data_IF_615286455373
#
_entry.id   IF_615286455373
#
_cell.length_a   1.000
_cell.length_b   1.000
_cell.length_c   1.000
_cell.angle_alpha   90.00
_cell.angle_beta   90.00
_cell.angle_gamma   90.00
#
_symmetry.space_group_name_H-M   'P 1'
#
loop_
_entity.id
_entity.type
_entity.pdbx_description
1 polymer ?
#
# COMPACT_ATOMS: atom_id res chain seq x y z
N UNK A 1 -23.96 0.96 -11.38
CA UNK A 1 -22.57 0.65 -10.10
C UNK A 1 -23.10 -0.41 -10.06
N UNK A 2 -21.82 -1.53 -10.02
CA UNK A 2 -21.69 -2.96 -9.34
C UNK A 2 -22.16 -2.97 -7.73
N UNK A 3 -22.41 -4.07 -7.92
CA UNK A 3 -22.57 -4.23 -5.69
C UNK A 3 -21.46 -4.06 -5.08
N UNK A 4 -20.85 -3.42 -4.29
CA UNK A 4 -20.14 -3.54 -3.19
C UNK A 4 -20.22 -4.49 -2.33
N UNK A 5 -19.11 -5.30 -2.37
CA UNK A 5 -18.85 -6.46 -1.26
C UNK A 5 -18.71 -5.79 -0.03
N UNK A 6 -19.13 -7.04 0.61
CA UNK A 6 -19.23 -6.51 2.40
C UNK A 6 -18.05 -7.33 2.27
N UNK A 7 -16.98 -7.00 4.04
CA UNK A 7 -16.05 -7.35 4.44
C UNK A 7 -16.13 -9.50 4.25
N UNK A 8 -17.03 -9.59 4.81
CA UNK A 8 -17.49 -11.13 5.10
C UNK A 8 -17.73 -11.64 3.42
N UNK A 9 -18.23 -11.08 2.40
CA UNK A 9 -18.08 -11.25 0.87
C UNK A 9 -16.87 -11.65 0.68
N UNK A 10 -15.87 -10.46 0.63
CA UNK A 10 -14.22 -10.32 0.09
C UNK A 10 -13.32 -11.75 1.09
N UNK A 11 -13.60 -12.27 2.08
CA UNK A 11 -13.10 -12.90 2.28
C UNK A 11 -13.26 -14.59 1.81
N UNK A 12 -15.14 -14.37 2.40
CA UNK A 12 -15.25 -15.81 1.62
C UNK A 12 -14.42 -16.02 -0.01
N UNK A 13 -15.12 -15.23 -1.11
CA UNK A 13 -13.93 -14.91 -1.78
C UNK A 13 -12.65 -15.49 -2.19
N UNK A 14 -11.88 -14.59 -1.16
CA UNK A 14 -10.84 -15.24 -1.11
C UNK A 14 -9.99 -16.24 -0.60
N UNK A 15 -11.10 -17.14 0.42
CA UNK A 15 -10.82 -18.46 0.32
C UNK A 15 -11.01 -19.24 -0.34
N UNK A 16 -12.07 -19.17 -1.49
CA UNK A 16 -12.48 -19.98 -2.17
C UNK A 16 -11.70 -19.69 -3.05
N UNK A 17 -11.09 -18.70 -3.77
CA UNK A 17 -9.80 -18.74 -4.92
C UNK A 17 -8.24 -19.21 -4.30
N UNK A 18 -8.01 -19.33 -3.12
CA UNK A 18 -7.08 -19.88 -2.62
C UNK A 18 -6.71 -21.13 -2.67
N UNK A 19 -8.14 -21.94 -2.04
CA UNK A 19 -8.75 -23.50 -2.31
C UNK A 19 -8.60 -23.76 -3.87
N UNK A 20 -9.49 -22.82 -5.38
CA UNK A 20 -9.42 -23.28 -6.55
C UNK A 20 -8.29 -23.18 -7.00
N UNK A 21 -7.21 -22.52 -6.39
CA UNK A 21 -5.97 -22.31 -7.16
C UNK A 21 -4.39 -23.79 -7.11
N UNK A 22 -5.26 -24.70 -6.13
CA UNK A 22 -4.69 -25.74 -6.15
C UNK A 22 -5.27 -27.13 -7.13
N UNK A 23 -6.15 -26.92 -8.01
CA UNK A 23 -6.91 -27.24 -8.87
C UNK A 23 -6.78 -26.67 -9.73
N UNK A 24 -6.15 -27.44 -11.24
CA UNK A 24 -5.53 -26.66 -12.23
C UNK A 24 -7.08 -26.24 -12.96
N UNK A 25 -7.13 -24.76 -13.26
CA UNK A 25 -7.83 -24.05 -13.93
C UNK A 25 -7.23 -23.48 -14.87
N UNK A 26 -8.21 -23.22 -15.52
CA UNK A 26 -8.53 -22.63 -17.16
C UNK A 26 -8.48 -20.62 -16.84
N UNK A 27 -7.60 -20.32 -17.06
CA UNK A 27 -7.76 -18.69 -17.43
C UNK A 27 -8.38 -18.49 -18.27
N UNK A 28 -9.65 -17.30 -17.84
CA UNK A 28 -10.47 -16.55 -18.55
C UNK A 28 -10.06 -15.28 -17.78
N UNK A 29 -10.50 -14.43 -18.90
CA UNK A 29 -10.17 -12.82 -18.57
C UNK A 29 -11.39 -12.48 -17.25
N UNK A 30 -10.54 -11.89 -16.41
CA UNK A 30 -11.09 -11.21 -15.02
C UNK A 30 -11.52 -9.67 -15.46
N UNK A 31 -13.24 -9.38 -14.78
CA UNK A 31 -13.36 -8.03 -14.69
C UNK A 31 -12.58 -7.43 -13.59
N UNK A 32 -12.73 -6.08 -13.23
CA UNK A 32 -11.83 -5.23 -12.75
C UNK A 32 -12.30 -5.51 -11.28
N UNK A 33 -13.71 -5.64 -11.27
CA UNK A 33 -14.07 -5.96 -9.51
C UNK A 33 -13.55 -7.67 -9.47
N UNK A 34 -13.10 -8.11 -10.33
CA UNK A 34 -12.62 -9.57 -9.80
C UNK A 34 -11.28 -9.56 -9.34
N UNK A 35 -10.51 -8.29 -10.52
CA UNK A 35 -9.07 -8.37 -9.78
C UNK A 35 -9.74 -7.73 -8.72
N UNK A 36 -10.18 -6.66 -8.48
CA UNK A 36 -9.91 -5.75 -7.06
C UNK A 36 -10.22 -6.74 -5.70
N UNK A 37 -11.50 -7.38 -5.73
CA UNK A 37 -11.66 -8.56 -4.88
C UNK A 37 -10.55 -9.50 -4.50
N UNK A 38 -9.84 -9.92 -5.84
CA UNK A 38 -8.66 -10.61 -5.60
C UNK A 38 -7.58 -10.23 -4.87
N UNK A 39 -7.51 -8.84 -4.59
CA UNK A 39 -6.12 -7.71 -4.32
C UNK A 39 -6.27 -8.19 -2.57
N UNK A 40 -5.11 -8.47 -2.05
CA UNK A 40 -4.94 -9.12 -0.87
C UNK A 40 -4.70 -7.74 0.21
N UNK A 41 -4.67 -6.36 -0.28
CA UNK A 41 -4.84 -5.25 0.30
C UNK A 41 -6.53 -5.19 0.52
N UNK A 42 -7.34 -5.33 -0.52
CA UNK A 42 -8.74 -4.73 -0.56
C UNK A 42 -9.54 -5.43 0.66
N UNK A 43 -9.48 -6.64 1.37
CA UNK A 43 -9.86 -6.88 2.53
C UNK A 43 -9.03 -6.18 3.59
N UNK A 44 -7.92 -5.96 4.35
CA UNK A 44 -7.82 -4.93 5.49
C UNK A 44 -8.23 -3.37 5.00
N UNK A 45 -8.32 -2.97 3.58
CA UNK A 45 -9.27 -1.49 3.18
C UNK A 45 -10.38 -1.19 3.94
N UNK A 46 -11.35 -2.56 3.41
CA UNK A 46 -12.59 -2.54 3.54
C UNK A 46 -12.88 -3.21 4.86
N UNK A 47 -12.32 -3.56 5.41
CA UNK A 47 -11.94 -3.59 7.07
C UNK A 47 -11.93 -2.12 8.36
N UNK A 48 -10.64 -1.66 7.63
CA UNK A 48 -10.81 -0.56 8.19
C UNK A 48 -12.17 0.30 7.78
N UNK A 49 -12.51 0.45 6.78
CA UNK A 49 -13.54 1.05 6.54
C UNK A 49 -15.32 1.30 7.32
N UNK A 50 -15.45 -0.32 7.34
CA UNK A 50 -16.42 -0.92 8.31
C UNK A 50 -15.60 -0.20 9.84
N UNK A 51 -14.88 -0.36 10.51
CA UNK A 51 -14.29 -0.24 11.96
C UNK A 51 -14.11 1.30 11.77
N UNK A 52 -13.94 2.03 10.92
CA UNK A 52 -13.98 3.70 11.00
C UNK A 52 -15.42 4.12 10.73
N UNK A 53 -16.65 3.74 10.08
CA UNK A 53 -17.63 3.88 9.75
C UNK A 53 -17.61 4.68 8.68
N UNK A 54 -16.47 4.50 7.97
CA UNK A 54 -16.34 5.30 6.36
C UNK A 54 -17.55 5.28 5.26
N UNK A 55 -17.24 5.73 4.43
CA UNK A 55 -18.14 5.32 2.77
C UNK A 55 -17.53 4.45 2.51
N UNK A 56 -18.24 3.19 2.09
CA UNK A 56 -17.45 2.00 1.56
C UNK A 56 -17.78 2.19 -0.13
N UNK A 57 -18.52 2.99 -0.76
CA UNK A 57 -18.83 3.36 -1.95
C UNK A 57 -16.82 4.13 -2.50
N UNK A 58 -16.38 4.97 -1.85
CA UNK A 58 -15.20 5.70 -1.86
C UNK A 58 -14.10 4.89 -2.15
N UNK A 59 -14.43 3.70 -1.37
CA UNK A 59 -13.24 2.84 -0.71
C UNK A 59 -13.42 1.79 -1.73
N UNK A 60 -14.39 1.42 -2.49
CA UNK A 60 -14.18 0.03 -3.23
C UNK A 60 -14.27 0.80 -4.66
N UNK A 61 -14.31 1.85 -4.77
CA UNK A 61 -13.78 3.02 -5.93
C UNK A 61 -12.33 3.08 -5.86
N UNK A 62 -11.54 2.90 -4.51
CA UNK A 62 -9.82 3.03 -4.26
C UNK A 62 -9.70 1.50 -4.91
N UNK A 63 -10.25 0.51 -4.22
CA UNK A 63 -9.91 -0.74 -4.61
C UNK A 63 -9.82 -1.27 -5.81
N UNK A 64 -11.01 -0.83 -6.82
CA UNK A 64 -10.73 -0.60 -8.32
C UNK A 64 -10.01 -0.14 -8.95
N UNK A 65 -9.68 0.74 -8.45
CA UNK A 65 -8.60 2.06 -8.46
C UNK A 65 -7.35 1.09 -8.73
N UNK A 66 -6.66 0.62 -7.27
CA UNK A 66 -5.50 0.10 -7.46
C UNK A 66 -5.43 -1.75 -8.50
N UNK A 67 -6.78 -1.73 -8.43
CA UNK A 67 -7.14 -3.09 -9.48
C UNK A 67 -6.89 -2.83 -10.87
N UNK A 68 -6.45 -1.58 -11.46
CA UNK A 68 -5.80 -1.29 -12.58
C UNK A 68 -4.16 -0.89 -12.62
N UNK A 69 -3.82 -1.55 -11.83
CA UNK A 69 -2.28 -1.30 -11.25
C UNK A 69 -1.53 -2.43 -11.68
N UNK A 70 -0.50 -2.66 -12.46
CA UNK A 70 0.64 -3.91 -12.73
C UNK A 70 1.74 -3.93 -11.83
N UNK A 71 1.95 -2.38 -11.42
CA UNK A 71 3.45 -2.18 -11.06
C UNK A 71 3.49 -1.14 -9.69
N UNK A 72 4.10 -0.98 -8.79
CA UNK A 72 4.26 0.09 -7.53
C UNK A 72 4.42 1.22 -8.62
N UNK A 73 3.92 3.00 -8.06
CA UNK A 73 4.42 3.78 -8.60
C UNK A 73 6.36 3.98 -8.55
N UNK A 74 6.63 4.88 -10.04
CA UNK A 74 8.00 4.76 -9.83
C UNK A 74 7.62 6.20 -10.61
N UNK A 75 6.98 6.94 -11.24
CA UNK A 75 7.17 8.14 -12.32
C UNK A 75 5.92 8.70 -11.51
N UNK A 76 6.21 10.47 -11.60
CA UNK A 76 5.08 11.23 -11.08
C UNK A 76 3.70 10.92 -11.87
N UNK A 77 3.38 11.12 -12.69
CA UNK A 77 2.44 10.87 -13.24
C UNK A 77 2.11 9.67 -12.58
N UNK A 78 2.39 8.71 -12.35
CA UNK A 78 1.57 7.39 -11.56
C UNK A 78 1.02 7.45 -10.03
N UNK A 79 2.23 8.42 -9.04
CA UNK A 79 2.17 8.79 -8.23
C UNK A 79 0.74 10.14 -8.09
N UNK A 80 0.83 10.52 -9.04
CA UNK A 80 -0.44 11.66 -9.35
C UNK A 80 -2.02 11.12 -9.40
N UNK A 81 -1.97 9.85 -9.83
CA UNK A 81 -3.23 9.10 -9.89
C UNK A 81 -4.23 9.27 -8.42
N UNK A 82 -2.73 8.83 -7.53
CA UNK A 82 -3.89 9.38 -5.95
C UNK A 82 -3.99 10.85 -5.59
N UNK A 83 -3.62 11.78 -6.17
CA UNK A 83 -3.81 13.09 -5.81
C UNK A 83 -5.46 13.22 -5.57
N UNK A 84 -6.50 12.62 -6.65
CA UNK A 84 -7.69 12.88 -6.29
C UNK A 84 -8.60 12.28 -4.88
N UNK A 85 -7.85 11.03 -4.45
CA UNK A 85 -7.89 10.42 -3.10
C UNK A 85 -7.63 10.94 -2.23
N UNK A 86 -6.47 11.13 -2.20
CA UNK A 86 -5.81 12.21 -1.26
C UNK A 86 -6.13 13.14 -0.62
N UNK A 87 -7.24 13.97 -1.61
CA UNK A 87 -8.31 14.93 -1.01
C UNK A 87 -9.48 14.57 -0.53
N UNK A 88 -10.14 13.45 -0.03
CA UNK A 88 -11.36 12.98 0.23
C UNK A 88 -10.68 12.10 1.94
N UNK A 89 -11.14 13.44 2.69
CA UNK A 89 -11.03 12.47 4.07
C UNK A 89 -10.89 11.57 4.23
N UNK A 90 -12.48 10.87 4.26
CA UNK A 90 -12.71 9.68 4.71
C UNK A 90 -11.53 8.29 4.03
N UNK A 91 -11.22 8.90 2.66
CA UNK A 91 -9.90 7.64 2.14
C UNK A 91 -8.61 7.84 2.89
N UNK A 92 -8.34 8.90 3.33
CA UNK A 92 -7.23 9.20 3.88
C UNK A 92 -7.35 8.91 5.22
N UNK A 93 -8.52 8.86 5.65
CA UNK A 93 -8.29 8.03 6.74
C UNK A 93 -8.71 6.32 7.19
N UNK A 94 -9.06 6.22 5.97
CA UNK A 94 -9.31 4.79 6.07
C UNK A 94 -7.80 4.10 5.62
N UNK A 95 -7.23 4.83 5.07
CA UNK A 95 -5.54 4.18 4.47
C UNK A 95 -4.63 4.38 5.68
N UNK A 96 -4.86 5.56 6.72
CA UNK A 96 -3.96 5.44 7.63
C UNK A 96 -4.06 4.38 8.64
N UNK A 97 -5.44 4.42 8.88
CA UNK A 97 -6.28 2.97 9.69
C UNK A 97 -5.66 1.65 9.19
N UNK A 98 -5.74 1.45 8.07
CA UNK A 98 -4.82 -0.03 7.06
C UNK A 98 -3.74 0.24 7.51
N UNK A 99 -2.79 1.19 7.14
CA UNK A 99 -0.73 1.18 7.02
C UNK A 99 -0.81 1.03 8.79
N UNK A 100 -1.50 1.26 9.70
CA UNK A 100 -1.46 0.85 11.24
C UNK A 100 -1.34 -0.54 11.13
N UNK A 101 -1.44 -1.84 10.70
CA UNK A 101 -1.38 -2.94 10.75
C UNK A 101 -1.10 -3.88 9.37
N UNK A 102 -1.13 -2.89 8.41
CA UNK A 102 -0.85 -4.04 6.93
C UNK A 102 0.61 -3.52 6.56
N UNK A 103 1.42 -4.34 6.82
CA UNK A 103 2.67 -4.12 6.65
C UNK A 103 3.53 -5.41 5.58
N UNK A 104 4.62 -5.63 5.08
CA UNK A 104 5.36 -6.76 4.64
C UNK A 104 5.38 -7.83 5.61
N UNK A 105 5.78 -8.67 5.65
CA UNK A 105 6.45 -9.67 7.06
C UNK A 105 7.80 -9.54 6.43
N UNK A 106 8.16 -9.58 7.81
CA UNK A 106 9.53 -9.87 8.18
C UNK A 106 10.85 -10.57 7.53
N UNK A 107 9.62 -12.09 7.35
CA UNK A 107 10.30 -13.02 6.75
C UNK A 107 10.14 -12.88 5.18
N UNK A 108 11.11 -12.38 4.47
CA UNK A 108 10.88 -12.82 3.27
C UNK A 108 11.35 -14.34 2.76
N UNK A 109 10.47 -15.49 3.14
CA UNK A 109 10.10 -16.78 2.34
C UNK A 109 9.14 -16.93 1.48
N UNK A 110 9.58 -17.77 0.29
CA UNK A 110 8.92 -17.76 -0.97
C UNK A 110 7.16 -18.29 -0.77
N UNK A 111 6.85 -17.62 0.42
CA UNK A 111 4.98 -17.86 0.93
C UNK A 111 4.81 -16.12 0.42
N UNK A 112 5.46 -15.26 -0.37
CA UNK A 112 5.70 -13.83 -0.25
C UNK A 112 4.75 -13.27 -1.43
N UNK A 113 4.06 -14.60 -1.62
CA UNK A 113 2.60 -13.94 -2.63
C UNK A 113 1.37 -13.67 -1.57
N UNK A 114 1.31 -13.17 -0.29
CA UNK A 114 0.51 -12.73 0.70
C UNK A 114 0.08 -11.68 0.35
N UNK A 115 1.27 -10.47 0.22
CA UNK A 115 1.47 -9.32 0.12
C UNK A 115 0.70 -8.75 -0.87
N UNK A 116 0.30 -7.77 -0.57
CA UNK A 116 -0.41 -6.96 -2.02
C UNK A 116 0.62 -5.66 -2.23
N UNK A 117 2.22 -5.84 -2.77
CA UNK A 117 2.71 -4.58 -2.22
C UNK A 117 2.40 -3.22 -3.55
N UNK A 118 2.03 -4.06 -4.79
CA UNK A 118 1.68 -2.66 -5.68
C UNK A 118 0.88 -1.48 -4.85
N UNK A 119 -0.60 -2.22 -4.49
CA UNK A 119 -0.84 -1.39 -3.48
C UNK A 119 -1.07 -0.74 -2.31
N UNK A 120 -0.28 -1.68 -1.43
CA UNK A 120 0.77 -0.81 -0.09
C UNK A 120 1.45 0.01 -0.78
N UNK A 121 2.28 0.31 -1.85
CA UNK A 121 2.78 1.91 -1.75
C UNK A 121 2.05 2.78 -3.05
N UNK A 122 1.02 2.41 -3.48
CA UNK A 122 -0.19 3.67 -3.65
C UNK A 122 -0.90 4.09 -2.69
N UNK A 123 -1.03 3.29 -1.43
CA UNK A 123 -1.35 3.70 -0.41
C UNK A 123 -0.38 4.75 0.33
N UNK A 124 0.69 4.45 0.15
CA UNK A 124 2.04 5.15 0.90
C UNK A 124 1.78 6.61 -0.02
N UNK A 125 1.73 6.40 -0.91
CA UNK A 125 1.66 7.23 -2.23
C UNK A 125 0.52 8.48 -1.79
N UNK A 126 -0.44 7.57 -2.07
CA UNK A 126 -1.76 8.61 -1.02
C UNK A 126 -1.21 9.73 -0.12
N UNK A 127 -0.92 9.20 1.14
CA UNK A 127 -1.06 9.56 2.04
C UNK A 127 0.25 10.72 2.11
N UNK A 128 1.26 10.43 1.74
CA UNK A 128 2.63 11.42 0.77
C UNK A 128 1.68 12.70 0.17
N UNK A 129 0.89 12.31 -0.27
CA UNK A 129 0.08 13.45 -1.20
C UNK A 129 -0.93 13.86 -0.70
N UNK A 130 -1.64 13.98 0.71
CA UNK A 130 -2.33 14.37 1.51
C UNK A 130 -2.50 15.79 2.32
N UNK A 131 -3.03 16.92 2.23
CA UNK A 131 -3.25 18.08 3.42
C UNK A 131 -3.59 17.78 4.39
N UNK A 132 -4.82 16.66 4.11
CA UNK A 132 -5.60 16.52 5.36
C UNK A 132 -5.24 15.71 6.54
N UNK A 133 -5.06 16.19 7.62
CA UNK A 133 -4.22 15.17 8.35
C UNK A 133 -2.61 15.27 8.28
N UNK A 134 -2.16 15.96 7.83
CA UNK A 134 -0.74 16.24 7.57
C UNK A 134 0.13 15.36 8.80
N UNK A 135 0.02 15.61 9.80
CA UNK A 135 1.03 15.24 11.10
C UNK A 135 0.74 13.93 10.94
N UNK A 136 -0.27 13.25 11.08
CA UNK A 136 -0.85 11.75 10.91
C UNK A 136 -0.03 10.96 9.70
N UNK A 137 0.00 11.41 8.60
CA UNK A 137 0.67 10.83 7.73
C UNK A 137 1.95 11.32 7.40
N UNK A 138 2.47 12.44 7.74
CA UNK A 138 4.05 12.39 8.34
C UNK A 138 4.66 11.20 8.97
N UNK A 139 3.37 10.96 10.40
CA UNK A 139 4.18 10.07 11.52
C UNK A 139 3.49 8.70 11.01
N UNK A 140 3.05 8.63 10.50
CA UNK A 140 2.94 7.22 9.08
C UNK A 140 4.06 6.96 8.39
N UNK A 141 4.35 7.36 7.59
CA UNK A 141 5.41 7.76 6.89
C UNK A 141 6.62 7.34 7.50
N UNK A 142 7.09 8.03 8.58
CA UNK A 142 8.15 8.04 9.57
C UNK A 142 8.24 6.63 10.15
N UNK A 143 7.19 6.16 10.65
CA UNK A 143 6.68 4.64 11.14
C UNK A 143 7.51 3.54 10.03
N UNK A 144 6.46 3.84 9.23
CA UNK A 144 7.12 2.66 7.39
C UNK A 144 8.51 2.69 6.94
N UNK A 145 9.57 4.52 7.24
CA UNK A 145 11.02 4.34 7.40
C UNK A 145 11.57 3.12 8.33
N UNK A 146 11.12 3.61 9.83
CA UNK A 146 11.46 2.77 10.95
C UNK A 146 11.26 1.58 10.31
N UNK A 147 10.44 0.98 10.23
CA UNK A 147 10.03 -0.33 9.85
C UNK A 147 11.35 -1.14 9.14
N UNK A 148 11.39 -0.24 7.75
CA UNK A 148 12.43 -0.68 6.54
C UNK A 148 13.57 -0.94 7.17
N UNK A 149 13.92 0.21 8.20
CA UNK A 149 15.35 0.66 8.60
C UNK A 149 15.49 -1.01 9.63
N UNK A 150 14.66 -1.30 10.49
CA UNK A 150 14.79 -2.42 11.09
C UNK A 150 14.60 -4.01 10.83
N UNK A 151 13.79 -3.81 9.42
CA UNK A 151 13.52 -4.76 8.55
C UNK A 151 13.90 -5.12 7.33
N UNK A 152 15.56 -4.64 6.63
CA UNK A 152 16.32 -4.51 5.89
C UNK A 152 15.73 -5.27 4.27
N UNK A 153 15.28 -4.70 3.43
CA UNK A 153 14.49 -5.39 2.29
C UNK A 153 15.21 -4.82 0.84
N UNK A 154 14.99 -5.14 0.01
CA UNK A 154 15.18 -4.75 -0.97
C UNK A 154 13.76 -3.94 -1.66
N UNK A 155 12.92 -3.81 -1.16
CA UNK A 155 12.19 -3.07 -0.72
C UNK A 155 11.78 -1.34 -1.19
N UNK A 156 13.08 -1.40 0.02
CA UNK A 156 13.23 0.17 0.49
C UNK A 156 13.31 1.11 -0.31
N UNK A 157 14.17 0.77 -1.79
CA UNK A 157 14.30 1.51 -2.78
C UNK A 157 12.78 1.99 -3.28
N UNK A 158 11.54 1.33 -3.19
CA UNK A 158 10.18 2.06 -3.43
C UNK A 158 10.07 2.94 -2.58
N UNK A 159 9.95 2.95 -1.60
CA UNK A 159 9.97 3.84 -0.61
C UNK A 159 10.77 4.92 -0.30
N UNK A 160 12.46 4.81 -0.68
CA UNK A 160 13.43 6.11 -1.59
C UNK A 160 12.53 6.64 -2.79
N UNK A 161 12.20 6.35 -3.91
CA UNK A 161 11.50 6.34 -5.03
C UNK A 161 10.11 7.50 -4.52
N UNK A 162 9.82 7.19 -3.70
CA UNK A 162 8.72 7.74 -3.77
C UNK A 162 8.17 9.43 -3.36
N UNK A 163 9.56 9.40 -1.85
CA UNK A 163 10.01 10.53 -1.60
C UNK A 163 10.84 11.32 -2.59
N UNK A 164 11.73 11.00 -3.10
CA UNK A 164 12.51 11.73 -4.44
C UNK A 164 11.07 11.86 -5.51
N UNK A 165 10.60 11.62 -6.01
CA UNK A 165 10.15 11.94 -6.90
C UNK A 165 8.76 12.75 -6.21
N UNK A 166 8.68 12.98 -4.75
CA UNK A 166 7.46 14.05 -4.26
C UNK A 166 7.73 14.89 -3.60
N UNK A 167 9.22 15.20 -3.25
CA UNK A 167 9.74 15.62 -2.56
C UNK A 167 9.57 17.23 -2.89
N UNK A 168 10.00 17.92 -4.17
CA UNK A 168 9.75 18.84 -4.51
C UNK A 168 8.00 19.05 -4.60
N UNK A 169 7.28 18.66 -4.50
CA UNK A 169 5.69 18.84 -4.21
C UNK A 169 5.18 19.01 -2.78
N UNK A 170 6.18 18.29 -1.81
CA UNK A 170 5.86 18.05 -0.76
C UNK A 170 7.08 17.80 0.19
N UNK A 171 7.76 18.97 0.35
CA UNK A 171 9.21 19.41 1.01
C UNK A 171 9.55 18.52 2.63
N UNK A 172 8.32 18.02 2.69
CA UNK A 172 8.68 17.45 4.50
C UNK A 172 9.39 15.68 3.89
N UNK A 173 9.29 15.32 2.77
CA UNK A 173 9.66 13.99 2.27
C UNK A 173 11.23 14.08 2.39
N UNK A 174 11.78 15.34 1.80
CA UNK A 174 13.65 15.04 2.10
C UNK A 174 13.74 14.75 3.09
N UNK A 175 13.68 14.96 4.67
CA UNK A 175 13.86 15.02 6.00
C UNK A 175 13.51 12.95 5.71
N UNK A 176 12.28 12.19 5.68
CA UNK A 176 12.69 10.96 5.71
C UNK A 176 14.01 10.52 4.34
N UNK A 177 13.71 11.12 2.98
CA UNK A 177 14.79 10.27 2.45
C UNK A 177 16.34 10.46 3.32
N UNK A 178 16.94 11.65 2.93
CA UNK A 178 18.02 11.24 4.09
C UNK A 178 17.95 10.34 5.36
N UNK A 179 16.81 10.11 6.09
CA UNK A 179 16.74 9.63 7.17
C UNK A 179 17.29 8.05 6.68
N UNK A 180 16.44 7.34 5.38
CA UNK A 180 16.66 5.89 4.75
C UNK A 180 18.35 5.80 4.37
N UNK A 181 18.72 7.30 4.24
CA UNK A 181 19.93 6.96 3.36
C UNK A 181 21.38 6.91 4.78
N UNK A 182 21.20 7.64 5.38
CA UNK A 182 22.25 7.86 6.48
C UNK A 182 21.86 6.51 6.99
N UNK A 183 21.02 5.89 7.83
CA UNK A 183 20.68 4.57 7.98
C UNK A 183 21.37 3.37 7.57
N UNK A 184 21.15 3.73 6.09
CA UNK A 184 21.56 2.79 4.83
C UNK A 184 23.15 2.24 4.91
N UNK A 185 23.83 3.64 5.25
CA UNK A 185 25.05 3.75 5.26
C UNK A 185 25.89 2.99 6.50
N UNK A 186 24.98 2.97 7.71
CA UNK A 186 25.68 2.68 8.63
C UNK A 186 25.44 0.81 8.91
N UNK A 187 25.11 0.37 7.88
CA UNK A 187 24.84 -1.46 7.59
C UNK A 187 25.97 -1.90 6.56
N UNK A 188 26.61 -0.56 5.80
CA UNK A 188 27.20 -1.25 4.91
C UNK A 188 28.86 -1.13 5.57
N UNK A 189 29.04 -0.09 6.60
CA UNK A 189 30.09 0.06 7.02
C UNK A 189 30.43 -1.16 8.37
N UNK A 190 28.95 -1.87 8.80
CA UNK A 190 29.58 -3.22 9.70
C UNK A 190 30.01 -4.23 9.12
N UNK A 191 30.08 -3.97 7.74
CA UNK A 191 30.03 -5.72 7.21
C UNK A 191 31.92 -5.21 6.64
N UNK A 192 32.31 -4.66 7.10
CA UNK A 192 33.66 -4.88 6.72
C UNK A 192 34.76 -5.19 8.09
N UNK A 193 34.13 -5.54 9.20
CA UNK A 193 34.58 -5.85 9.81
C UNK A 193 34.00 -6.96 10.74
N UNK A 194 33.33 -7.71 10.05
CA UNK A 194 33.05 -9.23 10.47
C UNK A 194 33.39 -10.25 9.39
#
# INVERSE_FOLDING_TARGET
>A
MGKIPSVEEIKNYLEAVENASRENHVIRGSSIEEIAMKRKLTLPLMSACEQINADPEKIWKLCKKFAQFSHVPIKLNEYERMTSFAQEECIVDTVLKTLETYHPSEQHTSADFEFDIIGYYYCIALISQSDYRIEDCKNRIHEICRFYIQNPSNSIDVLKRNMSVLKNKRPYLREYEEYLELENISEEDRSVYD
#
